data_IF_030106057936
#
_entry.id   IF_030106057936
#
_cell.length_a   1.000
_cell.length_b   1.000
_cell.length_c   1.000
_cell.angle_alpha   90.00
_cell.angle_beta   90.00
_cell.angle_gamma   90.00
#
_symmetry.space_group_name_H-M   'P 1'
#
loop_
_entity.id
_entity.type
_entity.pdbx_description
1 polymer ?
#
# COMPACT_ATOMS: atom_id res chain seq x y z
N UNK A 1 -40.68 27.71 12.10
CA UNK A 1 -39.55 27.32 11.54
C UNK A 1 -38.82 25.90 12.03
N UNK A 2 -39.22 24.92 11.13
CA UNK A 2 -38.56 23.43 10.71
C UNK A 2 -38.72 23.39 9.57
N UNK A 3 -37.07 22.82 9.13
CA UNK A 3 -37.16 22.49 7.73
C UNK A 3 -36.86 20.81 8.07
N UNK A 4 -37.62 19.94 7.45
CA UNK A 4 -37.57 18.70 7.74
C UNK A 4 -36.07 17.90 6.65
N UNK A 5 -35.74 17.54 7.01
CA UNK A 5 -34.77 16.41 5.91
C UNK A 5 -35.64 16.01 4.71
N UNK A 6 -34.86 16.40 3.48
CA UNK A 6 -35.45 15.58 2.22
C UNK A 6 -34.14 15.28 1.47
N UNK A 7 -33.88 14.21 1.51
CA UNK A 7 -33.28 13.14 0.22
C UNK A 7 -31.95 13.68 0.36
N UNK A 8 -31.06 12.77 0.40
CA UNK A 8 -29.62 12.36 0.07
C UNK A 8 -29.90 11.24 -1.36
N UNK A 9 -30.25 11.64 -1.97
CA UNK A 9 -30.51 10.73 -3.37
C UNK A 9 -29.77 11.08 -4.71
N UNK A 10 -28.80 11.18 -4.58
CA UNK A 10 -28.04 11.71 -6.02
C UNK A 10 -27.63 10.07 -6.43
N UNK A 11 -28.02 9.37 -6.84
CA UNK A 11 -27.32 8.35 -7.57
C UNK A 11 -26.12 8.86 -8.31
N UNK A 12 -24.58 8.35 -7.85
CA UNK A 12 -23.74 8.62 -8.07
C UNK A 12 -23.63 6.55 -9.03
N UNK A 13 -23.75 7.54 -10.51
CA UNK A 13 -23.80 6.20 -11.24
C UNK A 13 -22.24 5.00 -11.46
N UNK A 14 -22.80 4.20 -10.65
CA UNK A 14 -21.89 2.67 -11.09
C UNK A 14 -20.64 3.05 -12.19
N UNK A 15 -20.64 4.01 -12.85
CA UNK A 15 -19.49 4.35 -14.17
C UNK A 15 -18.70 5.10 -13.64
N UNK A 16 -18.62 6.05 -12.74
CA UNK A 16 -17.68 7.57 -12.38
C UNK A 16 -17.20 6.94 -11.19
N UNK A 17 -17.50 5.85 -10.73
CA UNK A 17 -16.36 5.14 -9.38
C UNK A 17 -15.33 4.62 -10.23
N UNK A 18 -15.15 4.26 -11.38
CA UNK A 18 -14.56 3.53 -12.42
C UNK A 18 -12.91 4.21 -12.99
N UNK A 19 -13.28 5.46 -12.86
CA UNK A 19 -12.58 6.46 -14.01
C UNK A 19 -11.89 7.27 -12.42
N UNK A 20 -11.95 7.29 -11.22
CA UNK A 20 -11.27 7.87 -10.08
C UNK A 20 -10.32 6.21 -9.44
N UNK A 21 -10.26 5.28 -10.05
CA UNK A 21 -9.21 3.71 -9.82
C UNK A 21 -8.22 4.01 -10.94
N UNK A 22 -7.97 4.56 -12.08
CA UNK A 22 -7.43 4.23 -12.84
C UNK A 22 -5.73 5.76 -13.48
N UNK A 23 -6.46 6.83 -12.30
CA UNK A 23 -5.75 8.15 -12.93
C UNK A 23 -4.45 8.00 -11.97
N UNK A 24 -5.11 7.46 -10.32
CA UNK A 24 -3.96 7.60 -9.62
C UNK A 24 -2.55 6.75 -9.63
N UNK A 25 -2.65 5.57 -10.33
CA UNK A 25 -1.76 4.54 -10.55
C UNK A 25 -0.36 5.48 -11.67
N UNK A 26 -0.92 6.14 -12.64
CA UNK A 26 -0.28 6.67 -13.76
C UNK A 26 -0.02 8.02 -13.03
N UNK A 27 -0.50 8.66 -12.34
CA UNK A 27 0.16 10.29 -11.64
C UNK A 27 1.07 10.20 -10.76
N UNK A 28 1.45 8.82 -9.74
CA UNK A 28 1.98 8.56 -8.49
C UNK A 28 3.75 8.16 -9.22
N UNK A 29 3.09 7.51 -10.67
CA UNK A 29 4.34 6.83 -11.65
C UNK A 29 5.28 8.14 -11.88
N UNK A 30 4.46 9.41 -11.97
CA UNK A 30 5.33 10.56 -13.04
C UNK A 30 6.12 10.93 -11.86
N UNK A 31 6.49 10.66 -10.46
CA UNK A 31 6.54 11.87 -9.60
C UNK A 31 8.22 10.82 -9.66
N UNK A 32 8.31 9.74 -10.07
CA UNK A 32 9.83 9.21 -9.68
C UNK A 32 10.82 9.72 -10.72
N UNK A 33 11.64 10.24 -10.16
CA UNK A 33 13.53 10.13 -10.77
C UNK A 33 13.68 8.64 -11.41
N UNK A 34 14.36 8.69 -12.71
CA UNK A 34 14.54 8.11 -13.40
C UNK A 34 15.13 6.47 -12.98
N UNK A 35 14.07 5.50 -12.58
CA UNK A 35 14.94 4.37 -11.86
C UNK A 35 15.93 3.82 -13.46
N UNK A 36 16.49 2.69 -12.92
CA UNK A 36 17.41 1.93 -13.51
C UNK A 36 16.77 1.58 -14.77
N UNK A 37 17.18 1.24 -15.67
CA UNK A 37 16.78 0.24 -17.25
C UNK A 37 17.38 -1.17 -16.22
N UNK A 38 16.02 -2.28 -16.22
CA UNK A 38 16.12 -3.29 -15.13
C UNK A 38 16.03 -3.16 -13.61
N UNK A 39 16.11 -2.78 -13.01
CA UNK A 39 15.34 -2.33 -11.86
C UNK A 39 15.65 -3.84 -11.10
N UNK A 40 14.75 -4.69 -11.62
CA UNK A 40 13.67 -5.59 -10.82
C UNK A 40 15.04 -6.87 -10.93
N UNK A 41 15.56 -7.08 -12.39
CA UNK A 41 17.06 -7.65 -12.67
C UNK A 41 18.07 -7.63 -11.73
N UNK A 42 18.56 -6.37 -11.50
CA UNK A 42 19.05 -5.91 -10.49
C UNK A 42 18.96 -5.79 -9.15
N UNK A 43 18.00 -6.23 -8.52
CA UNK A 43 17.51 -6.63 -7.01
C UNK A 43 17.38 -8.16 -6.82
N UNK A 44 17.20 -8.76 -7.91
CA UNK A 44 17.08 -10.34 -8.39
C UNK A 44 18.61 -10.62 -7.80
N UNK A 45 19.10 -10.38 -8.48
CA UNK A 45 20.89 -10.53 -8.44
C UNK A 45 21.70 -10.37 -7.23
N UNK A 46 20.24 -9.38 -6.81
CA UNK A 46 20.68 -8.93 -4.67
C UNK A 46 21.89 -7.55 -4.98
N UNK A 47 21.85 -6.91 -6.12
CA UNK A 47 21.94 -5.46 -5.85
C UNK A 47 21.71 -4.46 -4.89
N UNK A 48 22.61 -4.04 -4.22
CA UNK A 48 21.81 -3.36 -2.80
C UNK A 48 21.01 -1.90 -3.15
N UNK A 49 22.20 -1.40 -4.41
CA UNK A 49 21.61 -0.14 -4.84
C UNK A 49 20.07 -0.08 -5.54
N UNK A 50 19.97 -1.26 -6.24
CA UNK A 50 18.40 -1.62 -6.67
C UNK A 50 17.51 -1.35 -5.68
N UNK A 51 17.35 -2.16 -4.57
CA UNK A 51 16.74 -2.07 -3.14
C UNK A 51 17.41 -1.04 -2.43
N UNK A 52 18.28 -0.46 -2.45
CA UNK A 52 18.25 1.70 -2.20
C UNK A 52 17.58 2.14 -2.83
N UNK A 53 17.20 1.94 -4.12
CA UNK A 53 16.82 3.31 -4.96
C UNK A 53 15.07 2.87 -4.57
N UNK A 54 14.67 1.46 -4.65
CA UNK A 54 12.91 1.30 -4.21
C UNK A 54 13.00 1.27 -2.95
N UNK A 55 13.59 1.16 -1.80
CA UNK A 55 13.38 1.98 -0.50
C UNK A 55 13.16 3.26 -0.73
N UNK A 56 13.78 4.34 -1.10
CA UNK A 56 14.08 5.43 -1.38
C UNK A 56 12.87 6.33 -1.63
N UNK A 57 12.13 5.58 -2.53
CA UNK A 57 10.73 6.18 -3.21
C UNK A 57 9.73 5.29 -3.01
N UNK A 58 9.43 4.72 -2.46
CA UNK A 58 8.37 3.80 -2.38
C UNK A 58 7.87 3.52 -0.58
N UNK A 59 9.34 3.85 0.10
CA UNK A 59 8.89 3.58 1.99
C UNK A 59 7.92 5.01 2.27
N UNK A 60 7.95 5.73 1.89
CA UNK A 60 7.25 7.51 2.88
C UNK A 60 5.93 7.18 2.33
N UNK A 61 6.18 6.96 0.66
CA UNK A 61 4.80 6.28 0.31
C UNK A 61 3.48 5.83 1.11
N UNK A 62 4.20 4.56 0.83
CA UNK A 62 3.69 3.72 1.65
C UNK A 62 3.31 3.70 3.06
N UNK A 63 4.38 3.96 3.96
CA UNK A 63 4.23 4.52 5.24
C UNK A 63 3.15 5.39 5.55
N UNK A 64 2.49 6.52 4.60
CA UNK A 64 1.35 7.05 4.40
C UNK A 64 0.13 6.18 3.47
N UNK A 65 0.26 5.76 3.07
CA UNK A 65 -0.83 4.56 2.29
C UNK A 65 -1.23 3.40 3.67
N UNK A 66 -0.44 3.09 3.98
CA UNK A 66 -0.87 1.95 5.44
C UNK A 66 -0.78 2.85 6.54
N UNK A 67 -1.21 4.38 6.73
CA UNK A 67 -1.28 4.69 7.22
C UNK A 67 -2.93 4.93 7.65
N UNK A 68 -3.46 4.95 6.86
CA UNK A 68 -4.71 5.60 6.20
C UNK A 68 -6.09 4.03 6.53
N UNK A 69 -4.80 3.08 6.84
CA UNK A 69 -5.79 1.74 7.31
C UNK A 69 -5.83 1.74 8.73
N UNK A 70 -4.40 1.85 9.56
CA UNK A 70 -4.30 1.49 10.76
C UNK A 70 -4.08 2.80 11.45
N UNK A 71 -4.43 4.08 11.13
CA UNK A 71 -4.64 5.42 12.39
C UNK A 71 -3.53 5.37 13.29
N UNK A 72 -2.08 5.24 12.99
CA UNK A 72 -1.09 4.78 13.69
C UNK A 72 -0.04 5.14 12.95
N UNK A 73 1.06 6.06 12.75
CA UNK A 73 2.15 6.21 12.39
C UNK A 73 3.31 5.26 12.79
N UNK A 74 3.12 4.87 13.74
CA UNK A 74 4.46 4.38 14.18
C UNK A 74 4.00 2.54 13.54
N UNK A 75 2.98 2.14 14.00
CA UNK A 75 2.50 0.97 13.77
C UNK A 75 2.54 0.66 11.95
N UNK A 76 2.38 1.95 11.31
CA UNK A 76 2.26 1.99 9.78
C UNK A 76 4.38 2.02 9.10
N UNK A 77 4.86 2.25 9.81
CA UNK A 77 6.30 2.66 9.85
C UNK A 77 6.96 1.01 9.62
N UNK A 78 6.50 0.28 11.23
CA UNK A 78 6.42 -0.64 11.16
C UNK A 78 6.29 -1.87 10.65
N UNK A 79 5.21 -1.64 10.01
CA UNK A 79 5.01 -2.85 8.69
C UNK A 79 5.46 -2.71 7.47
N UNK A 80 5.35 -1.10 7.40
CA UNK A 80 6.31 -1.15 5.99
C UNK A 80 7.85 -1.79 6.16
N UNK A 81 8.30 -1.48 7.34
CA UNK A 81 9.95 -2.16 7.51
C UNK A 81 9.59 -3.64 6.69
N UNK A 82 8.72 -4.25 7.69
CA UNK A 82 8.37 -6.03 7.41
C UNK A 82 8.48 -6.23 5.91
N UNK A 83 7.57 -4.99 4.94
CA UNK A 83 6.85 -5.16 3.87
C UNK A 83 8.38 -5.57 2.96
N UNK A 84 9.27 -4.34 3.40
CA UNK A 84 10.70 -4.41 2.67
C UNK A 84 11.41 -5.42 2.86
N UNK A 85 11.42 -5.50 3.87
CA UNK A 85 12.77 -7.18 4.46
C UNK A 85 12.07 -8.36 3.83
N UNK A 86 10.59 -8.60 3.10
CA UNK A 86 10.10 -9.60 2.84
C UNK A 86 10.43 -9.42 1.42
N UNK A 87 10.65 -8.16 0.55
CA UNK A 87 10.68 -7.86 -0.72
C UNK A 87 12.45 -8.17 -0.22
N UNK A 88 13.29 -7.86 0.04
CA UNK A 88 14.72 -8.61 -0.11
C UNK A 88 14.60 -10.01 -0.37
N UNK A 89 14.36 -10.15 1.20
CA UNK A 89 14.22 -12.11 1.42
C UNK A 89 13.15 -12.52 0.09
N UNK A 90 12.77 -12.81 -0.54
CA UNK A 90 11.85 -12.85 -1.99
C UNK A 90 12.36 -12.51 -3.18
N UNK A 91 13.13 -11.57 -3.02
CA UNK A 91 13.62 -11.25 -4.57
C UNK A 91 13.67 -11.76 -5.89
N UNK A 92 14.36 -13.23 -5.05
CA UNK A 92 14.63 -14.18 -6.21
C UNK A 92 13.49 -14.73 -7.40
N UNK A 93 11.79 -14.42 -6.39
CA UNK A 93 10.96 -14.81 -7.25
C UNK A 93 10.23 -13.79 -7.64
N UNK A 94 10.66 -12.59 -7.33
CA UNK A 94 10.31 -11.63 -8.14
C UNK A 94 10.21 -12.09 -9.86
N UNK A 95 8.78 -11.66 -10.37
CA UNK A 95 8.84 -11.88 -11.73
C UNK A 95 8.70 -10.74 -12.22
N UNK A 96 9.87 -10.70 -13.83
CA UNK A 96 10.43 -9.75 -14.18
C UNK A 96 9.01 -8.38 -14.91
N UNK A 97 8.43 -9.12 -14.94
CA UNK A 97 7.17 -8.50 -15.67
C UNK A 97 6.02 -7.74 -15.05
N UNK A 98 6.61 -7.83 -13.43
CA UNK A 98 5.48 -7.01 -12.76
C UNK A 98 6.32 -5.48 -12.19
N UNK A 99 5.38 -4.50 -11.83
CA UNK A 99 5.25 -3.46 -11.15
C UNK A 99 5.94 -3.48 -10.00
N UNK A 100 6.98 -2.92 -9.56
CA UNK A 100 7.30 -3.16 -8.18
C UNK A 100 5.99 -2.41 -7.34
N UNK A 101 5.81 -1.16 -7.45
CA UNK A 101 5.14 -0.66 -6.79
C UNK A 101 3.46 -1.25 -6.91
N UNK A 102 3.25 -1.80 -7.70
CA UNK A 102 1.61 -2.55 -7.79
C UNK A 102 2.18 -3.83 -6.28
N UNK A 103 3.46 -4.45 -6.76
CA UNK A 103 3.65 -5.68 -5.67
C UNK A 103 3.51 -4.94 -4.35
N UNK A 104 4.48 -4.24 -4.05
CA UNK A 104 4.27 -3.06 -3.04
C UNK A 104 3.12 -3.03 -1.83
N UNK A 105 2.22 -2.22 -3.04
CA UNK A 105 0.98 -2.17 -2.22
C UNK A 105 0.12 -3.13 -2.16
N UNK A 106 0.01 -4.39 -2.81
CA UNK A 106 -0.56 -5.33 -3.08
C UNK A 106 -0.54 -5.98 -1.60
N UNK A 107 1.07 -6.75 -1.08
CA UNK A 107 1.88 -6.81 -0.10
C UNK A 107 1.28 -5.92 1.30
N UNK A 108 1.48 -4.62 1.20
CA UNK A 108 0.91 -3.51 2.00
C UNK A 108 -0.42 -3.78 2.49
N UNK A 109 -1.23 -4.00 1.54
CA UNK A 109 -2.44 -3.63 1.85
C UNK A 109 -3.05 -5.21 3.22
N UNK A 110 -2.72 -5.99 2.67
CA UNK A 110 -2.85 -7.28 2.81
C UNK A 110 -2.40 -7.34 4.66
N UNK A 111 -0.89 -7.26 4.59
CA UNK A 111 -0.53 -6.63 6.24
C UNK A 111 -1.14 -5.64 6.92
N UNK A 112 -1.78 -4.92 6.33
CA UNK A 112 -2.47 -3.94 7.03
C UNK A 112 -3.70 -4.86 7.85
N UNK A 113 -4.62 -5.36 6.64
CA UNK A 113 -5.70 -6.45 6.43
C UNK A 113 -5.46 -7.26 8.04
N UNK A 114 -4.78 -7.86 7.67
CA UNK A 114 -4.46 -8.80 9.09
C UNK A 114 -3.50 -8.12 9.66
N UNK A 115 -3.30 -7.30 10.38
CA UNK A 115 -3.13 -6.43 11.39
C UNK A 115 -4.52 -5.82 12.49
N UNK A 116 -5.53 -5.21 11.23
CA UNK A 116 -6.82 -5.22 11.71
C UNK A 116 -7.79 -6.56 12.10
N UNK A 117 -7.39 -7.76 11.53
CA UNK A 117 -7.93 -8.80 11.62
C UNK A 117 -7.78 -9.42 13.07
N UNK A 118 -6.15 -9.15 13.58
CA UNK A 118 -5.79 -9.50 14.64
C UNK A 118 -6.20 -8.75 15.74
N UNK A 119 -6.21 -7.77 15.99
CA UNK A 119 -6.52 -6.48 16.89
C UNK A 119 -8.26 -6.89 17.38
N UNK A 120 -8.91 -7.08 16.10
CA UNK A 120 -10.28 -7.31 16.04
C UNK A 120 -10.61 -8.62 17.29
N UNK A 121 -9.75 -9.52 16.93
CA UNK A 121 -10.05 -11.07 17.69
C UNK A 121 -9.55 -10.42 19.23
N UNK A 122 -7.81 -10.33 19.34
CA UNK A 122 -7.54 -9.71 20.54
C UNK A 122 -8.86 -8.77 21.44
N UNK A 123 -9.37 -7.94 21.11
CA UNK A 123 -10.04 -7.51 21.72
C UNK A 123 -11.56 -7.67 22.13
N UNK A 124 -11.68 -8.87 21.49
CA UNK A 124 -12.93 -9.62 21.81
C UNK A 124 -12.83 -10.67 22.96
N UNK A 125 -11.52 -11.18 22.78
CA UNK A 125 -10.96 -11.57 23.75
C UNK A 125 -11.28 -11.14 25.33
N UNK A 126 -10.71 -9.89 25.65
CA UNK A 126 -10.13 -9.11 26.31
C UNK A 126 -11.41 -8.50 26.94
N UNK A 127 -12.60 -8.12 26.18
CA UNK A 127 -14.27 -7.89 26.89
C UNK A 127 -15.19 -9.26 27.23
N UNK A 128 -14.41 -10.20 26.81
CA UNK A 128 -14.88 -11.61 27.41
C UNK A 128 -14.28 -12.20 28.74
N UNK A 129 -12.81 -11.76 29.35
CA UNK A 129 -12.27 -11.65 30.86
C UNK A 129 -12.81 -10.86 31.66
#
# INVERSE_FOLDING_TARGET
MKITNKSYEGKISSSSLFLFQTTAIEIIDRICQKISENLIGDLRFGREEAYNQIFKNYFPRLCQFATTYLLDEAVAKNLIQDVFLKLWENRQELRENVSIMSYLLTITKNKCLDYIRHQKIENKHKEKS
#
